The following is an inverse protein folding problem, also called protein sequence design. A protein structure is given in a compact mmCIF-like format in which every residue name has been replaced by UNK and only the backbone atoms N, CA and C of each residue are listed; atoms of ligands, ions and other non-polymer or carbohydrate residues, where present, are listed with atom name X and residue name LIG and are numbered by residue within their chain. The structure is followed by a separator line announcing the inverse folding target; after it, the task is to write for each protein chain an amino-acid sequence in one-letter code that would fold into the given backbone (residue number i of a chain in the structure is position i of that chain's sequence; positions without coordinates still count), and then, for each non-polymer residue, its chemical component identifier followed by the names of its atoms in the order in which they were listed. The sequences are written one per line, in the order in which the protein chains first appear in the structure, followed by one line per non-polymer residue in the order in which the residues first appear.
data_IF_031790558320
#
_entry.id   IF_031790558320
#
_cell.length_a   1.000
_cell.length_b   1.000
_cell.length_c   1.000
_cell.angle_alpha   90.00
_cell.angle_beta   90.00
_cell.angle_gamma   90.00
#
_symmetry.space_group_name_H-M   'P 1'
#
loop_
_entity.id
_entity.type
_entity.pdbx_description
1 polymer ?
#
# COMPACT_ATOMS: atom_id res chain seq x y z
N UNK A 1 12.08 -6.94 7.95
CA UNK A 1 12.51 -6.52 6.71
C UNK A 1 12.19 -4.94 6.22
N UNK A 2 12.29 -4.33 5.61
CA UNK A 2 12.43 -2.76 5.29
C UNK A 2 11.56 -1.90 4.17
N UNK A 3 11.41 -3.39 3.41
CA UNK A 3 10.78 -2.92 2.24
C UNK A 3 9.10 -1.99 1.88
N UNK A 4 8.85 -1.73 3.52
CA UNK A 4 7.69 -0.65 3.33
C UNK A 4 6.15 -1.12 2.75
N UNK A 5 5.48 -0.28 1.68
CA UNK A 5 4.32 -0.53 1.20
C UNK A 5 4.83 -1.87 0.10
N UNK A 6 6.30 -1.76 -0.40
CA UNK A 6 6.87 -2.66 -1.54
C UNK A 6 6.39 -4.17 -0.79
N UNK A 7 6.62 -4.58 -0.03
CA UNK A 7 5.87 -5.89 1.16
C UNK A 7 5.05 -6.42 0.58
N UNK A 8 3.69 -5.39 0.21
CA UNK A 8 2.20 -6.36 -0.30
C UNK A 8 2.34 -6.64 -1.58
N UNK A 9 1.97 -8.10 -1.72
CA UNK A 9 1.95 -8.79 -2.58
C UNK A 9 0.26 -8.74 -3.40
N UNK A 10 -0.37 -7.78 -2.67
CA UNK A 10 -1.84 -7.92 -3.61
C UNK A 10 -2.61 -9.48 -2.98
N UNK A 11 -2.65 -10.07 -1.92
CA UNK A 11 -3.39 -11.53 -1.49
C UNK A 11 -4.61 -10.83 -0.71
N UNK A 12 -5.08 -9.74 -0.87
CA UNK A 12 -6.15 -8.94 -0.48
C UNK A 12 -7.14 -9.97 0.74
N UNK A 13 -6.34 -11.01 1.53
CA UNK A 13 -6.77 -11.69 2.96
C UNK A 13 -7.04 -10.02 4.00
N UNK A 14 -6.26 -9.28 3.59
CA UNK A 14 -6.16 -8.07 4.85
C UNK A 14 -7.61 -7.02 4.34
N UNK A 15 -8.05 -7.14 3.40
CA UNK A 15 -9.46 -6.40 3.12
C UNK A 15 -10.57 -7.43 2.96
N UNK A 16 -10.30 -8.60 3.27
CA UNK A 16 -11.98 -10.03 3.45
C UNK A 16 -11.80 -9.63 4.48
N UNK A 17 -10.58 -9.92 5.15
CA UNK A 17 -11.07 -10.47 7.20
C UNK A 17 -11.04 -9.00 7.52
N UNK A 18 -11.54 -7.69 7.16
CA UNK A 18 -11.34 -6.30 7.77
C UNK A 18 -12.65 -6.23 8.56
N UNK A 19 -12.72 -6.14 9.91
CA UNK A 19 -13.88 -6.46 10.86
C UNK A 19 -14.18 -5.04 10.58
N UNK A 20 -14.12 -3.66 10.15
CA UNK A 20 -14.20 -2.43 10.14
C UNK A 20 -15.09 -2.09 8.69
N UNK A 21 -14.76 -3.39 7.88
CA UNK A 21 -15.38 -3.13 6.29
C UNK A 21 -14.85 -2.19 5.21
N UNK A 22 -13.30 -1.88 6.08
CA UNK A 22 -12.40 -1.13 5.01
C UNK A 22 -11.69 -1.70 4.25
N UNK A 23 -11.01 -0.96 3.28
CA UNK A 23 -9.91 -1.65 2.36
C UNK A 23 -8.94 -1.29 2.45
N UNK A 24 -7.61 -2.17 3.61
CA UNK A 24 -6.13 -2.03 3.84
C UNK A 24 -5.34 -2.00 2.40
N UNK A 25 -6.09 -2.43 1.24
CA UNK A 25 -5.31 -2.94 -0.04
C UNK A 25 -5.59 -1.69 -0.70
N UNK A 26 -6.41 -0.93 -0.87
CA UNK A 26 -6.48 0.34 -1.30
C UNK A 26 -5.80 1.27 -0.79
N UNK A 27 -5.84 1.27 0.65
CA UNK A 27 -4.82 2.46 1.35
C UNK A 27 -3.46 2.11 0.42
N UNK A 28 -2.86 0.61 1.01
CA UNK A 28 -1.53 0.19 0.43
C UNK A 28 -1.32 0.88 -0.53
N UNK A 29 -2.52 0.22 -1.84
CA UNK A 29 -2.50 0.71 -3.04
C UNK A 29 -2.25 2.15 -3.43
N UNK A 30 -2.93 3.09 -2.67
CA UNK A 30 -2.36 4.39 -2.93
C UNK A 30 -0.98 4.74 -2.25
N UNK A 31 -0.51 4.33 -1.69
CA UNK A 31 0.61 4.29 -0.59
C UNK A 31 2.03 4.44 -1.45
N UNK A 32 1.94 3.08 -2.24
CA UNK A 32 2.56 2.58 -3.66
C UNK A 32 2.48 3.51 -4.70
N UNK A 33 1.24 4.17 -5.07
CA UNK A 33 1.48 5.06 -5.97
C UNK A 33 1.98 6.56 -5.35
N UNK A 34 1.87 7.01 -4.27
CA UNK A 34 2.61 8.42 -3.58
C UNK A 34 3.68 8.28 -3.56
N UNK A 35 4.60 6.94 -3.12
CA UNK A 35 5.59 6.90 -3.02
C UNK A 35 6.56 6.91 -4.34
N UNK A 36 6.03 6.03 -5.51
CA UNK A 36 6.64 5.97 -6.84
C UNK A 36 6.61 7.72 -7.09
N UNK A 37 5.44 8.34 -7.19
CA UNK A 37 4.95 10.26 -7.30
C UNK A 37 6.45 10.60 -6.89
N UNK A 38 6.45 10.42 -5.45
CA UNK A 38 7.29 11.36 -4.94
C UNK A 38 8.78 11.11 -5.37
N UNK A 39 9.27 9.77 -5.53
CA UNK A 39 9.94 9.28 -6.21
C UNK A 39 10.90 9.95 -7.71
N UNK A 40 9.46 9.97 -8.45
CA UNK A 40 9.39 10.65 -9.62
C UNK A 40 9.65 11.89 -9.71
N UNK A 41 9.32 12.88 -8.46
CA UNK A 41 9.49 13.84 -8.23
C UNK A 41 10.59 14.42 -7.79
N UNK A 42 12.01 13.89 -6.93
CA UNK A 42 12.83 13.77 -6.87
C UNK A 42 12.44 14.23 -4.84
N UNK A 43 11.41 14.11 -4.45
CA UNK A 43 11.24 14.06 -2.91
C UNK A 43 11.48 13.53 -2.27
N UNK A 44 12.25 12.08 -2.45
CA UNK A 44 12.41 10.95 -1.73
C UNK A 44 13.63 10.35 -2.72
#
# INVERSE_FOLDING_TARGET
GDAGCHACHTHLNCTERCPKALSPTAGIAGLKRAVLAATLSGEI
#
